data_IF_400394273889
#
_entry.id   IF_400394273889
#
_cell.length_a   1.000
_cell.length_b   1.000
_cell.length_c   1.000
_cell.angle_alpha   90.00
_cell.angle_beta   90.00
_cell.angle_gamma   90.00
#
_symmetry.space_group_name_H-M   'P 1'
#
loop_
_entity.id
_entity.type
_entity.pdbx_description
1 polymer ?
#
# COMPACT_ATOMS: atom_id res chain seq x y z
N UNK A 1 8.63 -22.81 3.51
CA UNK A 1 7.67 -22.27 3.10
C UNK A 1 6.48 -22.59 3.78
N UNK A 2 5.53 -21.74 4.58
CA UNK A 2 4.13 -21.94 5.11
C UNK A 2 3.60 -22.28 4.61
N UNK A 3 2.95 -23.25 4.40
CA UNK A 3 1.18 -23.71 3.80
C UNK A 3 0.27 -23.19 4.93
N UNK A 4 -0.57 -22.21 3.64
CA UNK A 4 -1.38 -21.06 4.55
C UNK A 4 -2.91 -21.92 3.45
N UNK A 5 -2.84 -23.12 3.04
CA UNK A 5 -4.14 -23.69 2.84
C UNK A 5 -5.08 -23.91 3.86
N UNK A 6 -6.32 -23.88 3.12
CA UNK A 6 -7.71 -23.82 3.99
C UNK A 6 -7.24 -25.50 4.73
N UNK A 7 -7.31 -26.06 6.16
CA UNK A 7 -7.78 -27.39 6.25
C UNK A 7 -9.23 -27.60 5.98
N UNK A 8 -9.51 -29.00 6.06
CA UNK A 8 -11.13 -29.23 6.08
C UNK A 8 -11.55 -29.12 7.51
N UNK A 9 -12.73 -29.03 7.89
CA UNK A 9 -12.99 -28.92 9.18
C UNK A 9 -13.47 -30.19 9.59
N UNK A 10 -13.51 -31.09 8.64
CA UNK A 10 -13.84 -32.66 9.03
C UNK A 10 -12.48 -33.04 10.00
N UNK A 11 -11.08 -32.57 9.24
CA UNK A 11 -10.12 -32.70 9.62
C UNK A 11 -9.35 -32.07 10.65
N UNK A 12 -9.80 -31.04 11.41
CA UNK A 12 -9.95 -30.28 12.69
C UNK A 12 -10.30 -30.75 13.85
N UNK A 13 -11.98 -31.32 13.42
CA UNK A 13 -12.06 -31.76 14.65
C UNK A 13 -11.54 -32.87 14.89
N UNK A 14 -11.40 -33.99 13.66
CA UNK A 14 -10.48 -35.10 14.28
C UNK A 14 -9.11 -35.17 14.63
N UNK A 15 -8.37 -34.17 14.62
CA UNK A 15 -7.45 -33.85 14.85
C UNK A 15 -7.33 -33.19 16.22
N UNK A 16 -8.67 -32.56 16.64
CA UNK A 16 -8.47 -32.16 18.47
C UNK A 16 -8.86 -33.48 19.02
N UNK A 17 -10.53 -34.56 18.27
CA UNK A 17 -10.81 -35.52 19.07
C UNK A 17 -9.43 -36.41 19.31
N UNK A 18 -8.54 -36.76 18.62
CA UNK A 18 -7.14 -37.40 18.55
C UNK A 18 -6.09 -36.70 19.73
N UNK A 19 -6.59 -35.71 19.85
CA UNK A 19 -5.40 -35.11 21.21
C UNK A 19 -5.92 -35.07 22.08
N UNK A 20 -7.56 -35.24 22.66
CA UNK A 20 -7.93 -35.17 23.91
C UNK A 20 -8.40 -36.50 24.40
N UNK A 21 -8.75 -37.34 23.52
CA UNK A 21 -8.95 -38.88 23.84
C UNK A 21 -8.16 -40.11 23.71
N UNK A 22 -7.08 -39.42 22.88
CA UNK A 22 -5.87 -40.48 22.83
C UNK A 22 -4.53 -39.85 23.13
N UNK A 23 -4.27 -38.55 23.52
CA UNK A 23 -3.09 -38.28 23.30
C UNK A 23 -2.34 -38.31 22.49
N UNK A 24 -2.52 -38.40 21.69
CA UNK A 24 -1.23 -38.50 20.25
C UNK A 24 -0.28 -37.29 20.27
N UNK A 25 1.13 -37.65 19.81
CA UNK A 25 1.74 -36.22 19.46
C UNK A 25 1.42 -35.92 17.73
N UNK A 26 1.50 -34.38 18.11
CA UNK A 26 1.52 -33.85 16.91
C UNK A 26 1.68 -35.17 15.11
N UNK A 27 2.79 -35.19 15.65
CA UNK A 27 3.92 -35.62 14.60
C UNK A 27 2.41 -37.25 14.18
N UNK A 28 2.08 -37.85 15.08
CA UNK A 28 1.36 -39.09 14.92
C UNK A 28 -0.47 -38.50 14.58
N UNK A 29 -0.51 -37.51 14.85
CA UNK A 29 -1.92 -36.73 14.26
C UNK A 29 -2.04 -36.37 13.06
N UNK A 30 -0.63 -35.55 12.66
CA UNK A 30 0.02 -35.31 11.30
C UNK A 30 -0.18 -36.90 10.83
N UNK A 31 0.55 -37.36 10.85
CA UNK A 31 0.68 -39.16 10.12
C UNK A 31 -0.88 -39.61 9.46
N UNK A 32 -1.94 -40.30 10.61
CA UNK A 32 -3.19 -40.40 9.96
C UNK A 32 -4.01 -39.62 9.42
N UNK A 33 -4.05 -38.05 10.51
CA UNK A 33 -4.79 -37.18 9.22
C UNK A 33 -4.22 -36.69 7.57
N UNK A 34 -2.83 -37.25 7.41
CA UNK A 34 -2.24 -36.46 5.80
C UNK A 34 -2.27 -35.15 6.04
N UNK A 35 -1.60 -34.56 7.16
CA UNK A 35 -1.32 -32.86 7.53
C UNK A 35 0.42 -32.30 7.95
N UNK A 36 0.77 -31.66 7.34
CA UNK A 36 2.02 -31.12 8.05
C UNK A 36 1.73 -31.11 9.54
N UNK A 37 2.94 -31.61 10.59
CA UNK A 37 2.88 -31.79 11.84
C UNK A 37 2.90 -30.06 11.99
N UNK A 38 3.67 -29.37 11.57
CA UNK A 38 3.52 -27.32 12.09
C UNK A 38 1.67 -27.46 11.63
N UNK A 39 0.87 -27.63 10.76
CA UNK A 39 -0.49 -27.60 10.64
C UNK A 39 -1.27 -28.21 12.16
N UNK A 40 -1.23 -30.02 12.15
CA UNK A 40 -1.56 -30.61 13.10
C UNK A 40 -1.59 -29.51 15.24
N UNK A 41 -0.36 -28.87 14.97
CA UNK A 41 -0.02 -28.09 16.19
C UNK A 41 -0.70 -27.01 16.03
N UNK A 42 -1.02 -26.56 15.17
CA UNK A 42 -1.59 -24.89 14.98
C UNK A 42 -2.81 -25.17 15.04
N UNK A 43 -3.35 -26.26 14.34
CA UNK A 43 -4.66 -26.80 14.78
C UNK A 43 -5.40 -27.12 16.34
N UNK A 44 -4.58 -27.35 17.32
CA UNK A 44 -4.75 -28.07 18.20
C UNK A 44 -4.59 -27.22 19.05
N UNK A 45 -3.12 -26.65 19.54
CA UNK A 45 -3.28 -25.59 19.80
C UNK A 45 -3.84 -24.33 20.07
N UNK A 46 -4.92 -23.68 18.79
CA UNK A 46 -5.67 -22.67 18.25
C UNK A 46 -7.18 -23.06 19.06
N UNK A 47 -7.23 -24.16 19.40
CA UNK A 47 -8.82 -24.95 20.31
C UNK A 47 -8.30 -25.07 21.69
N UNK A 48 -7.02 -25.30 21.95
CA UNK A 48 -6.92 -26.18 23.34
C UNK A 48 -6.12 -24.37 24.28
N UNK A 49 -5.62 -23.51 23.31
CA UNK A 49 -5.34 -23.03 24.12
C UNK A 49 -5.87 -21.67 24.34
N UNK A 50 -6.12 -21.11 25.59
CA UNK A 50 -6.84 -19.60 25.07
C UNK A 50 -6.08 -18.68 24.23
N UNK A 51 -6.55 -18.20 23.23
CA UNK A 51 -5.81 -17.18 22.85
C UNK A 51 -5.43 -16.10 23.40
N UNK A 52 -4.04 -15.99 23.23
CA UNK A 52 -3.33 -15.10 24.36
C UNK A 52 -3.83 -14.09 24.02
N UNK A 53 -4.87 -13.02 24.81
CA UNK A 53 -4.84 -11.46 24.40
C UNK A 53 -4.05 -10.76 23.23
N UNK A 54 -4.82 -10.30 22.21
CA UNK A 54 -4.65 -9.76 21.14
C UNK A 54 -3.63 -8.46 21.51
N UNK A 55 -1.76 -9.02 21.49
CA UNK A 55 -0.91 -7.51 21.85
C UNK A 55 -1.22 -6.77 20.23
N UNK A 56 -2.03 -5.27 20.13
CA UNK A 56 -2.22 -4.78 19.27
C UNK A 56 -0.40 -4.77 18.99
N UNK A 57 -0.35 -5.59 17.71
CA UNK A 57 1.23 -5.79 17.08
C UNK A 57 1.15 -3.90 16.46
N UNK A 58 2.21 -3.07 17.26
CA UNK A 58 2.31 -1.87 16.53
C UNK A 58 3.01 -2.52 15.00
N UNK A 59 2.15 -2.17 14.21
CA UNK A 59 2.52 -2.23 12.38
C UNK A 59 3.58 -1.23 12.73
N UNK A 60 4.77 -2.20 11.66
CA UNK A 60 6.26 -1.73 11.37
C UNK A 60 5.88 -0.81 10.16
N UNK A 61 5.63 0.95 10.58
CA UNK A 61 5.55 1.59 9.95
C UNK A 61 6.44 1.41 8.61
N UNK A 62 6.27 1.85 7.20
CA UNK A 62 7.23 1.18 6.03
C UNK A 62 7.87 2.59 6.45
N UNK A 63 9.25 2.20 5.34
CA UNK A 63 10.15 2.89 4.94
C UNK A 63 9.34 4.49 4.69
N UNK A 64 10.15 5.83 5.23
CA UNK A 64 9.58 6.70 5.34
C UNK A 64 9.78 7.37 3.82
N UNK A 65 8.73 8.51 3.96
CA UNK A 65 8.40 8.48 2.75
C UNK A 65 9.29 9.67 2.33
N UNK A 66 9.75 9.59 0.55
CA UNK A 66 11.10 10.34 0.46
C UNK A 66 10.31 11.92 0.17
N UNK A 67 9.71 12.28 0.53
CA UNK A 67 8.75 13.98 0.45
C UNK A 67 8.43 13.61 1.75
N UNK A 68 8.76 15.03 2.58
CA UNK A 68 8.20 15.45 4.05
C UNK A 68 7.33 16.09 3.87
N UNK A 69 6.39 16.09 5.31
CA UNK A 69 5.23 17.48 5.34
C UNK A 69 5.48 18.73 4.59
N UNK A 70 6.64 19.16 4.86
CA UNK A 70 6.87 20.69 5.09
C UNK A 70 7.31 20.84 2.82
N UNK A 71 7.98 19.72 2.72
CA UNK A 71 8.40 19.69 1.12
C UNK A 71 6.93 20.07 0.24
N UNK A 72 5.85 18.83 0.93
CA UNK A 72 4.87 18.69 0.33
C UNK A 72 3.78 20.26 0.35
N UNK A 73 4.07 20.70 1.26
CA UNK A 73 3.68 22.58 1.17
C UNK A 73 4.28 23.41 0.41
N UNK A 74 5.35 23.47 0.22
CA UNK A 74 6.13 23.97 -0.69
C UNK A 74 5.53 23.66 -2.34
N UNK A 75 5.55 22.12 -2.53
CA UNK A 75 5.30 22.43 -3.92
C UNK A 75 3.66 22.79 -4.14
N UNK A 76 2.92 22.17 -3.03
CA UNK A 76 1.74 23.05 -3.24
C UNK A 76 1.61 24.64 -3.43
N UNK A 77 2.35 25.18 -2.50
CA UNK A 77 2.27 26.62 -2.62
C UNK A 77 3.18 27.17 -4.35
N UNK A 78 3.63 26.32 -4.77
CA UNK A 78 4.32 26.65 -5.96
C UNK A 78 3.24 26.60 -7.07
N UNK A 79 2.79 25.27 -7.12
CA UNK A 79 1.61 24.99 -7.81
C UNK A 79 0.84 26.04 -8.00
N UNK A 80 -0.24 27.19 -6.83
CA UNK A 80 -0.85 27.72 -6.68
C UNK A 80 -0.53 28.85 -7.55
N UNK A 81 0.73 29.13 -6.92
CA UNK A 81 1.78 30.17 -7.76
C UNK A 81 1.59 30.36 -9.25
N UNK A 82 1.88 29.07 -9.88
CA UNK A 82 2.23 28.70 -11.15
C UNK A 82 0.58 28.82 -11.50
N UNK A 83 -0.15 28.62 -11.23
CA UNK A 83 -1.72 28.62 -11.64
C UNK A 83 -2.14 30.06 -12.13
N UNK A 84 -1.90 31.03 -11.39
CA UNK A 84 -2.10 32.55 -11.06
C UNK A 84 -0.98 33.40 -12.13
N UNK A 85 -0.20 32.64 -12.59
CA UNK A 85 0.79 33.01 -13.30
C UNK A 85 0.57 32.69 -14.82
N UNK A 86 0.69 31.60 -15.07
CA UNK A 86 0.68 30.56 -16.02
C UNK A 86 -0.16 29.76 -16.62
N UNK A 87 -0.72 29.52 -17.34
CA UNK A 87 -2.17 28.08 -17.65
C UNK A 87 -1.44 27.09 -17.78
N UNK A 88 -0.17 27.07 -18.41
CA UNK A 88 0.62 26.03 -18.71
C UNK A 88 1.89 25.65 -18.15
N UNK A 89 2.27 24.66 -17.03
CA UNK A 89 3.51 24.69 -16.26
C UNK A 89 3.81 23.26 -16.62
N UNK A 90 5.40 22.95 -16.38
CA UNK A 90 5.66 21.10 -16.22
C UNK A 90 6.26 21.38 -14.84
N UNK A 91 6.11 19.89 -14.78
CA UNK A 91 6.26 19.37 -13.12
C UNK A 91 7.97 19.77 -12.76
N UNK A 92 8.74 19.75 -13.75
CA UNK A 92 10.13 20.72 -13.42
C UNK A 92 10.09 22.08 -12.97
N UNK A 93 9.12 22.70 -13.81
CA UNK A 93 9.18 23.91 -13.49
C UNK A 93 8.39 24.24 -12.15
N UNK A 94 7.46 23.41 -11.40
CA UNK A 94 6.91 23.41 -9.98
C UNK A 94 7.87 22.82 -9.18
N UNK A 95 8.92 22.16 -8.74
CA UNK A 95 10.27 21.82 -8.60
C UNK A 95 11.25 23.01 -8.58
N UNK A 96 11.05 23.73 -9.39
CA UNK A 96 12.50 24.65 -9.41
C UNK A 96 11.71 25.84 -8.29
N UNK A 97 9.96 25.67 -8.89
CA UNK A 97 10.00 27.03 -8.03
C UNK A 97 9.76 27.11 -6.67
N UNK A 98 9.27 25.66 -6.20
CA UNK A 98 9.48 25.32 -4.66
C UNK A 98 10.78 25.19 -3.96
N UNK A 99 12.06 25.51 -4.62
CA UNK A 99 13.30 25.52 -4.54
C UNK A 99 13.56 23.88 -3.62
N UNK A 100 13.11 23.37 -4.40
CA UNK A 100 13.58 21.51 -4.03
C UNK A 100 14.67 20.99 -4.66
N UNK A 101 15.78 20.38 -4.57
CA UNK A 101 16.91 19.89 -4.91
C UNK A 101 15.96 18.13 -5.39
N UNK A 102 16.50 18.08 -6.77
CA UNK A 102 16.08 16.75 -7.45
C UNK A 102 17.06 15.89 -7.14
N UNK A 103 18.06 16.16 -6.31
CA UNK A 103 19.20 15.26 -5.85
C UNK A 103 18.63 14.52 -4.67
N UNK A 104 18.01 14.99 -3.55
CA UNK A 104 16.79 13.86 -2.45
C UNK A 104 15.54 13.10 -2.70
N UNK A 105 15.30 13.48 -4.09
CA UNK A 105 14.11 13.17 -3.80
C UNK A 105 14.10 12.32 -5.74
N UNK A 106 13.38 11.46 -6.14
CA UNK A 106 13.38 11.30 -7.68
C UNK A 106 12.14 11.96 -7.85
N UNK A 107 12.72 12.32 -9.78
CA UNK A 107 11.46 13.12 -10.45
C UNK A 107 10.18 12.53 -10.49
N UNK A 108 10.45 11.14 -9.99
CA UNK A 108 8.98 9.89 -10.93
C UNK A 108 8.64 10.58 -9.20
N UNK A 109 9.07 11.15 -8.04
CA UNK A 109 8.34 10.50 -6.51
C UNK A 109 7.53 12.20 -6.68
N UNK A 110 8.27 13.29 -7.48
CA UNK A 110 7.46 14.19 -7.40
C UNK A 110 6.35 14.68 -8.47
N UNK A 111 6.39 14.03 -9.92
CA UNK A 111 5.38 13.71 -10.32
C UNK A 111 4.16 12.94 -10.28
N UNK A 112 4.68 11.74 -9.38
CA UNK A 112 3.16 11.69 -8.52
C UNK A 112 2.43 11.88 -7.87
N UNK A 113 3.32 12.84 -6.42
CA UNK A 113 2.84 13.72 -6.25
C UNK A 113 1.49 14.48 -6.47
N UNK A 114 2.24 15.40 -7.99
CA UNK A 114 1.49 16.42 -8.22
C UNK A 114 0.68 15.90 -9.02
N UNK A 115 0.53 14.90 -9.64
CA UNK A 115 -0.83 14.20 -9.73
C UNK A 115 -1.72 13.80 -9.37
N UNK A 116 -1.62 13.04 -8.12
CA UNK A 116 -2.42 12.86 -7.07
C UNK A 116 -2.98 14.01 -7.06
N UNK A 117 -2.48 15.34 -6.40
CA UNK A 117 -2.79 16.71 -6.01
C UNK A 117 -3.51 16.94 -7.29
N UNK A 118 -3.16 17.27 -8.20
CA UNK A 118 -4.43 17.56 -9.30
C UNK A 118 -5.24 16.94 -10.05
N UNK A 119 -5.51 15.30 -9.53
CA UNK A 119 -6.27 14.65 -9.64
C UNK A 119 -6.96 15.02 -8.56
N UNK A 120 -7.16 15.17 -7.21
CA UNK A 120 -8.17 15.54 -6.51
C UNK A 120 -8.55 16.76 -6.16
N UNK A 121 -7.97 18.16 -7.17
CA UNK A 121 -9.30 19.31 -6.86
C UNK A 121 -10.26 19.50 -8.22
N UNK A 122 -11.17 19.73 -8.31
CA UNK A 122 -12.21 19.63 -8.94
C UNK A 122 -11.95 20.95 -9.86
N UNK A 123 -12.72 20.14 -10.94
CA UNK A 123 -12.22 20.64 -12.17
C UNK A 123 -12.10 21.95 -12.69
N UNK A 124 -11.09 22.61 -13.46
CA UNK A 124 -11.61 23.32 -14.31
C UNK A 124 -10.66 23.27 -15.47
N UNK A 125 -9.56 21.70 -15.78
CA UNK A 125 -8.48 21.58 -16.65
C UNK A 125 -8.72 20.48 -17.20
N UNK A 126 -9.09 19.92 -18.04
CA UNK A 126 -9.12 19.00 -19.15
C UNK A 126 -7.69 18.02 -18.86
N UNK A 127 -7.27 17.10 -18.18
CA UNK A 127 -6.30 16.15 -18.16
C UNK A 127 -5.79 15.84 -19.21
N UNK A 128 -5.33 16.05 -20.94
CA UNK A 128 -4.93 15.34 -21.69
C UNK A 128 -4.29 14.41 -21.63
N UNK A 129 -4.02 12.83 -21.22
CA UNK A 129 -2.97 12.25 -20.97
C UNK A 129 -2.32 11.92 -22.48
N UNK A 130 -1.58 12.30 -23.08
CA UNK A 130 -0.98 11.82 -23.88
C UNK A 130 0.35 10.76 -23.92
N UNK A 131 0.02 9.94 -24.27
CA UNK A 131 1.20 9.07 -24.35
C UNK A 131 2.07 8.36 -26.05
N UNK A 132 2.59 9.70 -25.84
CA UNK A 132 4.12 10.15 -26.92
C UNK A 132 4.77 11.01 -26.58
N UNK A 133 5.96 10.83 -26.52
CA UNK A 133 7.18 11.63 -26.49
C UNK A 133 7.91 12.92 -26.79
N UNK A 134 6.76 13.42 -26.36
CA UNK A 134 7.15 14.89 -26.31
C UNK A 134 5.94 15.90 -25.00
N UNK A 135 6.97 15.86 -23.77
CA UNK A 135 7.06 16.80 -22.62
C UNK A 135 6.19 18.07 -22.37
N UNK A 136 4.78 18.32 -23.44
CA UNK A 136 3.68 19.45 -23.30
C UNK A 136 2.55 18.71 -22.93
N UNK A 137 1.72 19.51 -21.56
CA UNK A 137 0.46 19.11 -21.61
C UNK A 137 -0.02 20.20 -21.99
N UNK A 138 -1.23 20.07 -23.08
CA UNK A 138 -1.82 21.00 -23.87
C UNK A 138 -3.51 20.59 -23.41
N UNK A 139 -3.89 21.92 -23.12
CA UNK A 139 -5.19 22.11 -22.32
C UNK A 139 -5.73 22.67 -23.38
N UNK A 140 -7.26 22.49 -23.78
CA UNK A 140 -8.11 23.54 -24.71
C UNK A 140 -9.33 23.55 -24.17
N UNK A 141 -9.40 24.65 -23.84
CA UNK A 141 -11.00 24.56 -22.84
C UNK A 141 -11.73 25.91 -24.24
N UNK A 142 -12.46 25.62 -24.56
CA UNK A 142 -13.46 26.99 -25.42
C UNK A 142 -14.41 27.56 -24.41
N UNK A 143 -14.55 28.96 -24.80
CA UNK A 143 -15.31 30.05 -23.45
C UNK A 143 -16.73 29.73 -23.83
N UNK A 144 -17.21 29.70 -22.51
CA UNK A 144 -18.22 29.62 -22.17
C UNK A 144 -19.37 30.80 -21.60
N UNK A 145 -19.88 31.12 -23.01
CA UNK A 145 -20.79 32.24 -23.23
C UNK A 145 -21.13 32.70 -22.31
#
# INVERSE_FOLDING_TARGET
>A
MVYKGRVRADKLEQAIDLRMTKHLSFRKIASELNISPSTAGRVVKKFLLPTPPTQKVKRKLGRPLGLTAQDKSKLEEALFMLRKKHIKYTVRKVIETSGLCSTKVSYRTFSRYIHAIVKTLPEQSTYCQCKSRANHIRVKIEPQQ
#
